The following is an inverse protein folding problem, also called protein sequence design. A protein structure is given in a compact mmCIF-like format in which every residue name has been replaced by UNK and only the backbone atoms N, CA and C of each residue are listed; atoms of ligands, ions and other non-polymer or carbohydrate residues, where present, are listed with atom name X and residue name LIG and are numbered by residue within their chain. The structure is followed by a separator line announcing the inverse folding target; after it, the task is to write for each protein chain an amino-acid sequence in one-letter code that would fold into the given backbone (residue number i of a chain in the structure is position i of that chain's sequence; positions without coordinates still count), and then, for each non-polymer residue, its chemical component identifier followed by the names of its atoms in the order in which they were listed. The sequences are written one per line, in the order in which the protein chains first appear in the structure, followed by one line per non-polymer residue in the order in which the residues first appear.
data_IF_139771644901
#
_entry.id   IF_139771644901
#
_cell.length_a   1.000
_cell.length_b   1.000
_cell.length_c   1.000
_cell.angle_alpha   90.00
_cell.angle_beta   90.00
_cell.angle_gamma   90.00
#
_symmetry.space_group_name_H-M   'P 1'
#
loop_
_entity.id
_entity.type
_entity.pdbx_description
1 polymer ?
#
# COMPACT_ATOMS: atom_id res chain seq x y z
N UNK A 1 -11.17 -12.79 -31.74
CA UNK A 1 -9.90 -11.93 -30.65
C UNK A 1 -8.91 -11.36 -31.44
N UNK A 2 -8.70 -10.10 -31.69
CA UNK A 2 -7.81 -9.34 -31.43
C UNK A 2 -7.36 -8.37 -31.50
N UNK A 3 -6.76 -7.70 -30.26
CA UNK A 3 -6.32 -6.31 -30.24
C UNK A 3 -5.09 -5.85 -31.02
N UNK A 4 -5.02 -4.87 -31.88
CA UNK A 4 -3.97 -4.07 -32.53
C UNK A 4 -4.58 -2.73 -31.90
N UNK A 5 -4.00 -1.87 -31.45
CA UNK A 5 -2.52 -1.11 -32.12
C UNK A 5 -1.89 0.31 -31.42
N UNK A 6 -0.72 -0.01 -31.00
CA UNK A 6 0.12 0.78 -31.11
C UNK A 6 -0.10 2.39 -30.99
N UNK A 7 0.46 4.19 -30.98
CA UNK A 7 1.67 3.96 -30.20
C UNK A 7 1.45 5.37 -30.05
N UNK A 8 2.61 5.99 -29.42
CA UNK A 8 3.33 7.63 -29.04
C UNK A 8 2.06 8.37 -28.27
N UNK A 9 3.31 9.45 -27.15
CA UNK A 9 4.42 9.95 -27.05
C UNK A 9 5.21 10.08 -25.76
N UNK A 10 6.02 9.62 -25.33
CA UNK A 10 7.02 10.88 -25.69
C UNK A 10 7.48 11.05 -23.69
N UNK A 11 8.68 10.90 -23.62
CA UNK A 11 10.14 11.18 -23.60
C UNK A 11 11.12 10.80 -22.51
N UNK A 12 11.75 9.64 -23.03
CA UNK A 12 12.97 10.05 -23.67
C UNK A 12 14.16 10.62 -22.49
N UNK A 13 15.53 9.57 -22.23
CA UNK A 13 16.68 9.94 -21.65
C UNK A 13 16.88 9.90 -20.04
N UNK A 14 17.84 8.78 -19.57
CA UNK A 14 19.33 8.31 -20.62
C UNK A 14 19.52 6.86 -20.15
N UNK A 15 19.69 6.07 -20.47
CA UNK A 15 20.82 4.71 -20.08
C UNK A 15 22.14 5.60 -19.55
N UNK A 16 22.66 5.46 -18.95
CA UNK A 16 24.26 5.49 -18.97
C UNK A 16 24.43 6.46 -17.70
N UNK A 17 23.69 6.37 -16.24
CA UNK A 17 24.74 7.09 -15.55
C UNK A 17 24.27 5.81 -13.87
N UNK A 18 24.50 4.72 -14.01
CA UNK A 18 23.93 3.95 -12.73
C UNK A 18 24.83 2.69 -11.99
N UNK A 19 26.21 3.23 -12.42
CA UNK A 19 27.28 3.07 -12.08
C UNK A 19 28.40 4.04 -10.90
N UNK A 20 27.96 5.35 -11.19
CA UNK A 20 28.61 6.55 -10.06
C UNK A 20 27.52 6.73 -9.19
N UNK A 21 26.46 6.12 -9.39
CA UNK A 21 25.27 6.60 -8.15
C UNK A 21 25.16 5.16 -7.07
N UNK A 22 26.08 4.77 -6.75
CA UNK A 22 25.81 4.19 -5.69
C UNK A 22 27.07 4.69 -4.25
N UNK A 23 28.32 4.55 -4.68
CA UNK A 23 29.04 5.55 -3.68
C UNK A 23 28.42 6.77 -2.91
N UNK A 24 27.68 7.79 -4.04
CA UNK A 24 27.06 8.87 -3.70
C UNK A 24 25.48 8.73 -2.71
N UNK A 25 24.62 7.86 -3.15
CA UNK A 25 23.43 7.32 -2.10
C UNK A 25 23.67 6.92 -1.14
N UNK A 26 24.61 6.89 0.03
CA UNK A 26 24.92 6.81 1.15
C UNK A 26 25.40 7.75 1.77
N UNK A 27 26.24 8.61 0.88
CA UNK A 27 26.12 10.50 1.78
C UNK A 27 25.06 11.13 2.08
N UNK A 28 24.25 11.20 1.51
CA UNK A 28 23.12 12.10 1.06
C UNK A 28 21.78 11.89 1.86
N UNK A 29 21.77 10.62 2.69
CA UNK A 29 20.98 10.21 3.49
C UNK A 29 21.73 10.26 4.78
N UNK A 30 22.59 10.74 5.73
CA UNK A 30 23.53 10.40 6.45
C UNK A 30 23.20 11.39 7.65
N UNK A 31 23.05 12.85 7.05
CA UNK A 31 22.63 14.33 8.00
C UNK A 31 21.58 14.95 7.56
N UNK A 32 20.31 14.70 6.97
CA UNK A 32 19.58 15.79 6.69
C UNK A 32 18.50 15.25 8.52
N UNK A 33 18.38 16.38 9.73
CA UNK A 33 17.09 15.77 10.16
C UNK A 33 16.00 15.88 9.97
N UNK A 34 15.83 16.66 9.02
CA UNK A 34 14.49 16.05 7.86
C UNK A 34 13.76 14.89 7.52
N UNK A 35 14.96 13.92 7.71
CA UNK A 35 14.30 12.46 7.34
C UNK A 35 14.02 11.86 8.62
N UNK A 36 14.63 12.09 9.41
CA UNK A 36 13.93 11.44 11.15
C UNK A 36 12.68 11.66 11.32
N UNK A 37 12.34 13.64 11.43
CA UNK A 37 10.94 14.22 11.32
C UNK A 37 10.50 13.53 10.21
N UNK A 38 10.51 13.66 9.08
CA UNK A 38 9.40 12.64 8.46
C UNK A 38 8.72 11.64 8.82
N UNK A 39 9.88 10.58 8.64
CA UNK A 39 9.72 9.14 9.33
C UNK A 39 8.74 9.14 10.44
N UNK A 40 8.72 9.69 11.45
CA UNK A 40 7.93 9.99 12.45
C UNK A 40 6.45 10.13 12.22
N UNK A 41 6.79 11.10 11.21
CA UNK A 41 5.13 11.67 11.22
C UNK A 41 4.48 10.95 10.35
N UNK A 42 5.20 10.25 9.43
CA UNK A 42 4.75 8.78 8.85
C UNK A 42 4.09 7.59 9.52
N UNK A 43 4.90 7.29 10.70
CA UNK A 43 4.65 6.51 11.39
C UNK A 43 3.02 6.19 12.06
N UNK A 44 2.85 8.01 12.79
CA UNK A 44 1.90 8.19 13.15
C UNK A 44 0.72 8.60 12.17
N UNK A 45 0.83 8.23 10.62
CA UNK A 45 -0.29 8.54 9.74
C UNK A 45 -1.09 7.43 9.53
N UNK A 46 -2.18 7.29 9.84
CA UNK A 46 -3.56 6.24 9.68
C UNK A 46 -3.82 6.10 8.17
N UNK A 47 -3.14 7.16 7.17
CA UNK A 47 -3.78 6.98 6.01
C UNK A 47 -2.18 5.91 5.16
N UNK A 48 -1.00 6.14 5.68
CA UNK A 48 0.38 5.52 5.45
C UNK A 48 -0.23 3.49 6.41
N UNK A 49 -0.08 4.14 7.57
CA UNK A 49 -0.62 2.62 8.28
C UNK A 49 -1.53 1.88 7.49
N UNK A 50 -2.83 1.96 7.12
CA UNK A 50 -3.81 1.54 6.67
C UNK A 50 -2.96 0.62 5.12
N UNK A 51 -1.93 1.79 4.17
CA UNK A 51 -1.89 1.21 3.34
C UNK A 51 -0.65 0.32 3.13
N UNK A 52 0.27 0.40 4.20
CA UNK A 52 1.08 -0.51 4.90
C UNK A 52 0.31 -2.11 4.71
N UNK A 53 -0.93 -2.33 5.62
CA UNK A 53 -1.45 -3.29 6.14
C UNK A 53 -2.55 -3.67 4.99
N UNK A 54 -2.77 -2.85 3.49
CA UNK A 54 -3.52 -3.39 2.80
C UNK A 54 -2.97 -4.18 1.75
N UNK A 55 -1.41 -3.38 1.75
CA UNK A 55 -0.82 -4.45 0.87
C UNK A 55 0.55 -5.84 1.04
N UNK A 56 0.10 -5.91 2.74
CA UNK A 56 0.31 -6.86 3.40
C UNK A 56 -1.00 -8.36 3.12
N UNK A 57 -1.95 -7.62 2.88
CA UNK A 57 -3.24 -8.37 3.21
C UNK A 57 -3.27 -8.45 1.47
N UNK A 58 -3.32 -7.96 0.55
CA UNK A 58 -2.90 -8.39 -0.70
C UNK A 58 -1.66 -9.34 -1.02
N UNK A 59 -0.50 -9.13 -0.62
CA UNK A 59 0.59 -9.86 -0.43
C UNK A 59 0.57 -11.30 0.34
N UNK A 60 -0.55 -11.18 1.23
CA UNK A 60 -0.41 -12.93 1.85
C UNK A 60 -1.45 -13.33 1.33
N UNK A 61 -2.53 -12.78 0.53
CA UNK A 61 -3.97 -13.51 -0.17
C UNK A 61 -3.14 -14.50 -1.44
N UNK A 62 -1.52 -13.46 -2.20
CA UNK A 62 -1.50 -14.25 -3.26
C UNK A 62 -0.99 -15.91 -3.01
N UNK A 63 -0.80 -15.94 -1.07
CA UNK A 63 -0.31 -17.86 -1.01
C UNK A 63 -1.11 -17.86 0.16
N UNK A 64 -2.40 -17.77 0.20
CA UNK A 64 -3.00 -18.03 1.58
C UNK A 64 -4.28 -19.69 0.67
N UNK A 65 -3.59 -20.93 1.72
CA UNK A 65 -4.06 -22.32 1.44
C UNK A 65 -5.03 -22.24 2.64
N UNK A 66 -5.25 -21.80 3.54
CA UNK A 66 -5.77 -22.11 5.14
C UNK A 66 -6.62 -21.15 5.63
N UNK A 67 -7.92 -21.92 6.24
CA UNK A 67 -8.78 -21.18 6.88
C UNK A 67 -8.72 -20.00 7.69
N UNK A 68 -7.16 -20.23 8.33
CA UNK A 68 -6.49 -19.64 9.01
C UNK A 68 -5.71 -18.21 8.60
N UNK A 69 -5.26 -18.25 7.44
CA UNK A 69 -4.53 -17.51 6.19
C UNK A 69 -5.79 -16.44 5.63
N UNK A 70 -6.91 -16.96 5.54
CA UNK A 70 -8.15 -15.91 5.43
C UNK A 70 -8.53 -15.20 5.94
N UNK A 71 -8.46 -15.72 7.67
CA UNK A 71 -8.89 -14.93 8.51
C UNK A 71 -7.80 -14.20 9.12
N UNK A 72 -6.69 -14.27 9.05
CA UNK A 72 -5.70 -13.26 9.38
C UNK A 72 -5.44 -12.23 7.89
N UNK A 73 -5.75 -12.41 7.52
CA UNK A 73 -6.24 -11.50 5.93
C UNK A 73 -7.19 -10.66 5.75
N UNK A 74 -8.57 -11.02 6.69
CA UNK A 74 -10.01 -10.58 6.38
C UNK A 74 -9.42 -9.43 7.89
N UNK A 75 -8.53 -9.61 9.18
CA UNK A 75 -8.19 -9.15 9.85
C UNK A 75 -7.24 -7.99 9.39
N UNK A 76 -6.38 -7.96 8.68
CA UNK A 76 -5.61 -6.91 8.09
C UNK A 76 -6.44 -5.88 7.30
N UNK A 77 -7.14 -6.72 6.20
CA UNK A 77 -8.34 -5.45 5.80
C UNK A 77 -9.18 -4.39 6.31
N UNK A 78 -9.29 -5.51 7.21
CA UNK A 78 -10.43 -4.90 8.29
C UNK A 78 -9.48 -3.46 9.41
N UNK A 79 -8.58 -3.51 9.91
CA UNK A 79 -7.84 -2.79 10.27
C UNK A 79 -7.12 -1.15 9.76
N UNK A 80 -6.57 -2.06 8.12
CA UNK A 80 -6.58 -0.90 7.54
C UNK A 80 -7.79 -0.08 6.76
N UNK A 81 -9.19 -0.40 6.65
CA UNK A 81 -10.42 -0.19 6.71
C UNK A 81 -10.70 1.02 8.01
N UNK A 82 -10.02 0.54 9.22
CA UNK A 82 -10.49 1.46 10.50
C UNK A 82 -9.81 3.14 10.53
N UNK A 83 -8.48 2.60 10.12
CA UNK A 83 -7.20 3.46 9.79
C UNK A 83 -7.62 4.18 8.76
N UNK A 84 -8.82 3.87 7.33
CA UNK A 84 -8.74 4.76 6.42
C UNK A 84 -9.95 5.82 6.99
N UNK A 85 -10.51 5.14 7.97
CA UNK A 85 -11.77 5.92 8.43
C UNK A 85 -12.06 7.28 9.31
N UNK A 86 -10.44 6.82 10.06
CA UNK A 86 -9.97 7.97 11.11
C UNK A 86 -9.09 9.32 10.35
N UNK A 87 -8.88 9.04 9.36
CA UNK A 87 -8.13 10.01 8.24
C UNK A 87 -8.39 11.47 8.59
N UNK A 88 -8.66 12.13 8.95
CA UNK A 88 -8.84 13.59 9.47
C UNK A 88 -9.36 14.42 8.39
N UNK A 89 -10.76 15.39 7.68
CA UNK A 89 -11.41 16.01 7.17
C UNK A 89 -10.00 17.02 6.68
N UNK A 90 -9.71 17.48 7.40
CA UNK A 90 -8.33 18.60 6.78
C UNK A 90 -7.38 17.84 6.23
N UNK A 91 -6.93 16.53 6.49
CA UNK A 91 -6.20 15.69 5.13
C UNK A 91 -6.78 15.64 4.10
N UNK A 92 -5.62 15.88 2.85
CA UNK A 92 -6.25 16.21 1.38
C UNK A 92 -6.22 14.87 0.58
N UNK A 93 -5.78 13.67 1.83
CA UNK A 93 -6.53 12.55 1.17
C UNK A 93 -7.40 11.69 1.79
N UNK A 94 -8.65 12.58 2.71
CA UNK A 94 -9.56 12.22 3.31
C UNK A 94 -10.77 11.16 2.30
N UNK A 95 -10.87 12.19 1.45
CA UNK A 95 -11.98 11.70 0.94
C UNK A 95 -11.54 10.15 0.18
N UNK A 96 -10.41 9.90 -0.27
CA UNK A 96 -9.96 9.04 -1.06
C UNK A 96 -9.26 7.88 -0.17
N UNK A 97 -9.38 8.39 1.08
CA UNK A 97 -9.23 7.24 2.58
C UNK A 97 -10.42 6.82 2.80
N UNK A 98 -11.63 7.81 3.03
CA UNK A 98 -13.04 6.98 2.78
C UNK A 98 -13.36 5.99 1.91
N UNK A 99 -13.39 6.07 0.66
CA UNK A 99 -13.38 5.49 -0.72
C UNK A 99 -12.63 4.17 -0.24
N UNK A 100 -11.40 4.37 0.63
CA UNK A 100 -10.85 2.98 0.38
C UNK A 100 -11.03 1.88 1.97
N UNK A 101 -11.96 2.94 2.36
CA UNK A 101 -12.43 2.63 3.91
C UNK A 101 -13.26 1.21 3.38
N UNK A 102 -14.15 1.50 2.95
CA UNK A 102 -15.23 0.82 2.27
C UNK A 102 -14.95 0.06 1.04
N UNK A 103 -14.09 -0.18 0.23
CA UNK A 103 -13.15 -1.13 -0.35
C UNK A 103 -12.72 -1.71 0.82
N UNK A 104 -11.69 -1.52 1.54
CA UNK A 104 -10.86 -2.29 2.48
C UNK A 104 -12.04 -3.24 3.47
N UNK A 105 -13.45 -2.67 3.52
CA UNK A 105 -14.26 -3.62 3.92
C UNK A 105 -15.03 -4.63 3.43
N UNK A 106 -14.83 -4.24 2.23
CA UNK A 106 -15.80 -5.28 1.35
C UNK A 106 -14.28 -6.56 1.12
N UNK A 107 -13.60 -6.07 0.76
CA UNK A 107 -12.56 -7.25 0.78
C UNK A 107 -11.73 -7.89 2.18
N UNK A 108 -12.43 -7.38 3.23
CA UNK A 108 -12.30 -8.32 4.80
C UNK A 108 -13.36 -9.14 4.82
N UNK A 109 -14.56 -8.60 4.35
CA UNK A 109 -15.75 -9.38 4.69
C UNK A 109 -15.68 -10.60 3.48
N UNK A 110 -14.71 -10.51 1.93
CA UNK A 110 -14.51 -11.36 1.13
C UNK A 110 -13.68 -12.48 1.94
N UNK A 111 -12.25 -12.13 2.57
CA UNK A 111 -11.78 -12.68 3.02
C UNK A 111 -12.49 -14.03 4.14
N UNK A 112 -13.40 -13.18 4.76
CA UNK A 112 -13.76 -13.99 6.10
C UNK A 112 -14.38 -15.02 5.57
N UNK A 113 -15.45 -14.80 4.56
CA UNK A 113 -16.42 -15.86 3.91
C UNK A 113 -15.39 -16.67 3.47
N UNK A 114 -14.38 -16.70 2.74
CA UNK A 114 -13.28 -17.60 2.15
C UNK A 114 -12.73 -18.56 3.57
N UNK A 115 -12.72 -17.77 5.13
CA UNK A 115 -12.13 -18.46 5.92
C UNK A 115 -13.09 -19.34 6.85
N UNK A 116 -14.37 -18.81 6.51
CA UNK A 116 -15.62 -19.77 6.43
C UNK A 116 -15.83 -21.07 5.75
N UNK A 117 -15.33 -20.85 4.35
CA UNK A 117 -15.79 -21.70 3.71
C UNK A 117 -14.77 -23.07 3.27
N UNK A 118 -13.80 -23.09 4.02
CA UNK A 118 -12.58 -23.87 4.51
C UNK A 118 -12.05 -24.51 5.24
N UNK A 119 -13.56 -24.27 6.55
CA UNK A 119 -13.47 -25.34 7.45
C UNK A 119 -13.99 -26.30 7.19
#
# INVERSE_FOLDING_TARGET
MRFSLLLLSGIGLTASLLWLSWTMYDRYISDTPSSQVLAVSFQGDPYVKAMELAAEANFAGKRARSSTDWFEIANLWQQAADLMAVVPDSDNRHKAAQDRAAQYRRNSAYARRKAEANL
#
